data_IF_898046018694
#
_entry.id   IF_898046018694
#
_cell.length_a   1.000
_cell.length_b   1.000
_cell.length_c   1.000
_cell.angle_alpha   90.00
_cell.angle_beta   90.00
_cell.angle_gamma   90.00
#
_symmetry.space_group_name_H-M   'P 1'
#
loop_
_entity.id
_entity.type
_entity.pdbx_description
1 polymer ?
#
# COMPACT_ATOMS: atom_id res chain seq x y z
N UNK A 1 -10.43 4.87 -19.05
CA UNK A 1 -11.63 6.16 -18.75
C UNK A 1 -11.93 5.80 -16.89
N UNK A 2 -11.70 6.98 -16.25
CA UNK A 2 -11.84 7.40 -14.86
C UNK A 2 -13.00 7.59 -13.95
N UNK A 3 -13.54 7.01 -12.96
CA UNK A 3 -14.89 6.81 -12.93
C UNK A 3 -14.48 7.55 -11.27
N UNK A 4 -14.83 8.87 -11.21
CA UNK A 4 -15.43 9.72 -9.66
C UNK A 4 -16.62 8.62 -8.58
N UNK A 5 -16.30 8.35 -7.11
CA UNK A 5 -17.02 7.58 -6.08
C UNK A 5 -17.65 8.85 -5.57
N UNK A 6 -18.45 9.30 -5.65
CA UNK A 6 -18.98 10.33 -4.73
C UNK A 6 -19.67 9.75 -3.67
N UNK A 7 -19.71 8.44 -3.23
CA UNK A 7 -19.59 7.86 -1.79
C UNK A 7 -18.63 7.96 -0.78
N UNK A 8 -17.40 7.57 -1.51
CA UNK A 8 -15.72 7.56 -0.62
C UNK A 8 -15.04 8.22 -1.08
N UNK A 9 -15.29 9.08 -2.27
CA UNK A 9 -14.41 9.66 -2.59
C UNK A 9 -13.02 9.03 -3.44
N UNK A 10 -13.50 7.81 -3.89
CA UNK A 10 -12.28 7.41 -4.65
C UNK A 10 -12.33 7.63 -6.16
N UNK A 11 -11.13 7.68 -6.82
CA UNK A 11 -11.21 7.84 -7.95
C UNK A 11 -10.47 6.31 -8.53
N UNK A 12 -11.39 5.88 -9.38
CA UNK A 12 -10.65 4.27 -9.72
C UNK A 12 -11.05 3.73 -11.37
N UNK A 13 -9.61 3.30 -11.48
CA UNK A 13 -9.22 3.28 -13.15
C UNK A 13 -9.74 1.92 -13.14
N UNK A 14 -10.30 1.63 -14.73
CA UNK A 14 -10.42 0.32 -15.33
C UNK A 14 -9.42 -0.28 -15.83
N UNK A 15 -8.03 -0.11 -15.95
CA UNK A 15 -7.01 -0.61 -16.77
C UNK A 15 -5.54 -0.33 -15.77
N UNK A 16 -4.76 -1.43 -15.17
CA UNK A 16 -3.68 -0.79 -14.50
C UNK A 16 -2.71 0.03 -14.34
N UNK A 17 -2.36 0.73 -12.79
CA UNK A 17 -1.27 1.59 -12.08
C UNK A 17 -2.27 2.46 -11.88
N UNK A 18 -2.48 2.53 -10.54
CA UNK A 18 -3.44 3.62 -9.96
C UNK A 18 -3.15 3.98 -8.45
N UNK A 19 -2.98 5.01 -8.30
CA UNK A 19 -3.59 5.58 -6.84
C UNK A 19 -4.74 5.32 -6.44
N UNK A 20 -4.83 5.13 -5.19
CA UNK A 20 -6.22 4.40 -4.86
C UNK A 20 -6.96 5.33 -3.97
N UNK A 21 -6.28 6.61 -3.76
CA UNK A 21 -7.25 7.76 -2.73
C UNK A 21 -7.13 8.50 -3.31
N UNK A 22 -8.01 9.86 -2.77
CA UNK A 22 -7.97 11.26 -3.25
C UNK A 22 -8.67 11.77 -2.02
N UNK A 23 -7.94 12.90 -0.91
CA UNK A 23 -6.13 12.79 -0.34
C UNK A 23 -6.70 12.29 1.23
N UNK A 24 -6.77 11.47 1.85
CA UNK A 24 -6.77 11.43 3.33
C UNK A 24 -5.44 12.01 3.81
N UNK A 25 -5.48 12.27 4.81
CA UNK A 25 -3.98 12.61 4.97
C UNK A 25 -3.04 11.32 5.61
N UNK A 26 -3.69 10.03 4.83
CA UNK A 26 -2.55 8.78 4.92
C UNK A 26 -2.79 8.54 3.66
N UNK A 27 -1.96 8.10 3.04
CA UNK A 27 -2.20 7.73 1.19
C UNK A 27 -1.25 6.27 0.81
N UNK A 28 -2.10 5.10 0.03
CA UNK A 28 -1.38 4.20 -0.50
C UNK A 28 -1.01 4.20 -2.14
N UNK A 29 0.16 3.56 -2.14
CA UNK A 29 0.47 3.62 -3.76
C UNK A 29 1.14 2.66 -4.04
N UNK A 30 0.78 1.66 -4.86
CA UNK A 30 1.18 0.66 -5.44
C UNK A 30 1.48 0.47 -6.89
N UNK A 31 2.40 -0.38 -7.03
CA UNK A 31 2.94 -0.48 -8.68
C UNK A 31 3.62 -2.37 -8.33
N UNK A 32 3.22 -3.00 -9.73
CA UNK A 32 3.41 -3.77 -9.75
C UNK A 32 5.48 -4.03 -10.27
N UNK A 33 6.08 -5.19 -9.87
CA UNK A 33 7.33 -5.17 -10.40
C UNK A 33 7.14 -6.21 -10.82
N UNK A 34 8.66 -6.40 -11.96
CA UNK A 34 9.27 -7.31 -12.93
C UNK A 34 8.78 -9.20 -12.39
N UNK A 35 9.15 -8.74 -11.53
CA UNK A 35 9.59 -10.61 -10.43
C UNK A 35 7.97 -11.17 -9.82
N UNK A 36 6.71 -10.08 -10.22
CA UNK A 36 5.42 -10.39 -9.49
C UNK A 36 5.41 -9.66 -8.25
N UNK A 37 6.62 -9.43 -7.18
CA UNK A 37 6.17 -8.39 -6.44
C UNK A 37 5.60 -7.33 -6.62
N UNK A 38 5.38 -6.50 -5.12
CA UNK A 38 4.48 -4.92 -5.43
C UNK A 38 5.33 -4.28 -4.78
N UNK A 39 5.71 -3.08 -5.20
CA UNK A 39 6.31 -2.12 -4.79
C UNK A 39 5.40 -1.36 -4.16
N UNK A 40 5.42 -0.87 -2.66
CA UNK A 40 4.20 0.25 -2.06
C UNK A 40 5.15 0.80 -1.52
N UNK A 41 4.14 2.58 -1.19
CA UNK A 41 4.32 3.76 -0.41
C UNK A 41 3.00 3.92 0.53
N UNK A 42 3.80 4.13 1.73
CA UNK A 42 2.80 4.71 2.58
C UNK A 42 3.01 6.15 3.04
N UNK A 43 2.04 7.09 2.82
CA UNK A 43 2.16 8.44 2.96
C UNK A 43 1.54 9.09 3.42
N UNK A 44 2.00 9.92 4.77
CA UNK A 44 1.39 10.46 5.67
C UNK A 44 1.71 11.83 5.42
N UNK A 45 0.46 12.11 4.55
CA UNK A 45 0.20 13.99 4.48
C UNK A 45 -0.05 14.68 5.22
N UNK A 46 -0.32 14.14 6.65
CA UNK A 46 -1.31 15.07 7.56
C UNK A 46 -0.18 14.90 8.99
N UNK A 47 -0.87 15.89 9.77
CA UNK A 47 -0.22 16.48 10.73
C UNK A 47 0.10 16.05 11.98
N UNK A 48 -0.80 14.63 12.02
CA UNK A 48 -0.59 13.23 13.65
C UNK A 48 0.40 12.51 12.93
N UNK A 49 0.96 11.58 13.86
CA UNK A 49 1.30 10.76 13.70
C UNK A 49 0.66 9.19 13.31
N UNK A 50 0.27 8.38 12.46
CA UNK A 50 -0.52 7.86 12.23
C UNK A 50 0.20 6.27 11.44
N UNK A 51 -0.95 4.92 11.78
CA UNK A 51 -0.31 4.17 11.21
C UNK A 51 -1.04 3.92 9.84
N UNK A 52 -0.56 3.52 8.56
CA UNK A 52 -0.97 3.40 7.59
C UNK A 52 -0.94 1.83 7.25
N UNK A 53 -2.06 1.19 6.61
CA UNK A 53 -2.66 0.11 6.31
C UNK A 53 -2.92 -0.51 4.98
N UNK A 54 -1.82 -1.04 4.30
CA UNK A 54 -1.99 -1.77 2.88
C UNK A 54 -3.00 -3.20 3.18
N UNK A 55 -3.98 -3.26 2.10
CA UNK A 55 -4.25 -4.62 2.22
C UNK A 55 -4.39 -5.06 0.78
N UNK A 56 -4.22 -6.31 1.02
CA UNK A 56 -3.47 -7.14 -0.73
C UNK A 56 -4.43 -6.99 -1.10
N UNK A 57 -5.92 -6.56 -1.29
CA UNK A 57 -6.97 -6.75 -2.55
C UNK A 57 -6.48 -5.24 -3.22
N UNK A 58 -6.14 -4.20 -2.35
CA UNK A 58 -5.50 -3.09 -3.07
C UNK A 58 -4.37 -3.19 -3.75
N UNK A 59 -3.83 -3.73 -4.01
CA UNK A 59 -2.72 -4.30 -4.87
C UNK A 59 -2.56 -5.29 -5.56
N UNK A 60 -3.81 -6.25 -5.61
CA UNK A 60 -4.07 -6.86 -6.74
C UNK A 60 -3.93 -8.40 -6.02
N UNK A 61 -3.42 -8.73 -5.07
CA UNK A 61 -2.69 -10.03 -4.37
C UNK A 61 -4.22 -10.85 -3.34
N UNK A 62 -4.23 -11.89 -3.59
CA UNK A 62 -5.16 -12.77 -2.68
C UNK A 62 -5.61 -12.77 -1.16
N UNK A 63 -6.23 -12.31 -1.22
CA UNK A 63 -6.75 -11.94 0.71
C UNK A 63 -6.29 -12.63 1.15
N UNK A 64 -6.32 -14.26 0.80
CA UNK A 64 -6.43 -15.45 1.71
C UNK A 64 -4.39 -15.56 2.29
N UNK A 65 -3.74 -15.15 1.02
CA UNK A 65 -2.42 -15.71 0.66
C UNK A 65 -1.51 -14.58 1.91
N UNK A 66 -0.56 -15.66 2.19
CA UNK A 66 0.34 -14.70 2.95
C UNK A 66 1.67 -13.81 1.57
N UNK A 67 2.30 -12.92 2.28
CA UNK A 67 2.82 -12.21 1.48
C UNK A 67 4.30 -12.08 2.57
N UNK A 68 5.28 -11.68 2.19
CA UNK A 68 6.74 -11.17 2.61
C UNK A 68 6.97 -9.97 2.42
N UNK A 69 6.61 -9.19 3.87
CA UNK A 69 6.92 -7.61 3.80
C UNK A 69 8.64 -7.53 4.07
N UNK A 70 8.91 -6.53 2.77
CA UNK A 70 10.38 -5.75 3.44
C UNK A 70 10.31 -4.21 3.35
N UNK A 71 10.94 -3.86 4.13
CA UNK A 71 11.47 -2.41 4.43
C UNK A 71 12.15 -1.66 3.20
N UNK A 72 11.89 -1.14 2.55
CA UNK A 72 13.09 -0.49 1.33
C UNK A 72 14.31 0.47 1.89
N UNK A 73 14.26 1.64 2.61
CA UNK A 73 15.05 2.15 3.31
C UNK A 73 15.91 1.61 4.69
N UNK A 74 15.18 0.83 5.60
CA UNK A 74 16.21 0.23 6.48
C UNK A 74 16.49 -1.09 5.87
N UNK A 75 16.46 -1.49 4.73
CA UNK A 75 16.63 -2.81 3.97
C UNK A 75 16.49 -4.06 4.63
N UNK A 76 15.42 -3.90 5.75
CA UNK A 76 14.94 -5.13 6.41
C UNK A 76 13.97 -5.77 5.71
N UNK A 77 14.07 -7.42 6.77
CA UNK A 77 12.53 -7.92 6.14
C UNK A 77 11.81 -7.65 7.59
N UNK A 78 10.40 -7.27 7.37
CA UNK A 78 9.83 -6.92 9.17
C UNK A 78 9.39 -8.52 9.01
N UNK A 79 8.47 -9.00 7.94
CA UNK A 79 8.21 -10.51 8.38
C UNK A 79 7.22 -11.19 7.26
N UNK A 80 6.35 -12.05 7.68
CA UNK A 80 5.11 -12.54 6.70
C UNK A 80 3.61 -12.22 7.13
N UNK A 81 2.76 -11.52 6.47
CA UNK A 81 1.76 -11.29 6.81
C UNK A 81 0.60 -11.75 5.78
N UNK A 82 -0.31 -11.96 6.61
CA UNK A 82 -1.64 -12.64 5.93
C UNK A 82 -2.38 -11.39 5.51
N UNK A 83 -3.31 -11.01 4.24
CA UNK A 83 -4.20 -10.29 3.48
C UNK A 83 -4.23 -9.27 3.86
N UNK A 84 -2.88 -8.47 5.07
CA UNK A 84 -2.84 -7.27 5.28
C UNK A 84 -1.57 -7.04 5.35
N UNK A 85 -0.82 -5.49 5.99
CA UNK A 85 -0.03 -4.86 6.49
C UNK A 85 -0.26 -3.69 6.88
N UNK A 86 0.17 -3.49 8.67
CA UNK A 86 -0.02 -2.23 9.21
C UNK A 86 0.94 -2.21 9.59
N UNK A 87 1.60 -0.56 9.06
CA UNK A 87 2.89 0.03 9.70
C UNK A 87 2.56 0.46 11.09
N UNK A 88 3.92 0.67 11.78
CA UNK A 88 4.05 1.49 13.02
C UNK A 88 3.88 2.94 12.57
N UNK A 89 3.71 3.38 13.15
CA UNK A 89 2.99 4.99 13.57
C UNK A 89 4.22 5.74 12.36
N UNK A 90 3.55 6.53 11.28
CA UNK A 90 4.34 7.07 10.37
C UNK A 90 4.58 8.58 10.69
N UNK A 91 5.25 9.23 10.70
CA UNK A 91 4.77 10.90 11.27
C UNK A 91 4.85 11.51 10.08
N UNK A 92 4.36 12.83 10.85
CA UNK A 92 4.15 13.66 10.02
C UNK A 92 4.53 14.25 8.83
N UNK A 93 4.04 14.00 7.34
CA UNK A 93 4.90 14.33 6.56
C UNK A 93 6.05 13.37 6.09
N UNK A 94 5.58 12.17 6.69
CA UNK A 94 6.75 10.77 6.50
C UNK A 94 6.64 9.92 5.35
N UNK A 95 7.03 8.89 4.76
CA UNK A 95 6.92 7.82 4.24
C UNK A 95 7.60 7.10 4.27
N UNK A 96 6.80 5.75 4.03
CA UNK A 96 7.58 4.16 4.33
C UNK A 96 7.79 3.45 3.12
N UNK A 97 8.43 3.10 2.58
CA UNK A 97 8.76 1.81 1.41
C UNK A 97 8.68 1.05 1.25
N UNK A 98 7.92 -0.29 0.81
CA UNK A 98 7.77 -1.63 1.36
C UNK A 98 8.12 -2.13 -0.43
N UNK A 99 8.62 -3.79 -0.32
CA UNK A 99 8.27 -4.58 -0.79
C UNK A 99 7.71 -5.97 -0.78
N UNK A 100 6.44 -6.26 -1.25
CA UNK A 100 5.62 -6.95 -0.54
C UNK A 100 5.82 -8.02 -1.83
N UNK A 101 6.17 -9.74 -1.46
CA UNK A 101 6.67 -10.66 -2.26
C UNK A 101 4.94 -11.83 -2.02
N UNK A 102 4.10 -12.36 -3.09
CA UNK A 102 3.45 -13.12 -2.10
C UNK A 102 4.18 -14.38 -2.18
N UNK A 103 4.03 -15.97 -1.37
CA UNK A 103 4.98 -16.83 -1.59
C UNK A 103 3.81 -17.77 -2.22
N UNK A 104 4.96 -18.17 -3.30
CA UNK A 104 3.95 -19.22 -3.95
C UNK A 104 3.46 -20.48 -3.65
#
# INVERSE_FOLDING_TARGET
QWTWNMIDGSIRNKHSGQCLIQVPELEVWAGPLQDGSAAVVLLNRGNSSEPITVQWSDIGFPTKDSALVRDLWAHKVIGAFRGNYTSPNIDPHAVMMLKITLFQ
#
